data_IF_761893704402
#
_entry.id   IF_761893704402
#
_cell.length_a   1.000
_cell.length_b   1.000
_cell.length_c   1.000
_cell.angle_alpha   90.00
_cell.angle_beta   90.00
_cell.angle_gamma   90.00
#
_symmetry.space_group_name_H-M   'P 1'
#
loop_
_entity.id
_entity.type
_entity.pdbx_description
1 polymer ?
#
# COMPACT_ATOMS: atom_id res chain seq x y z
N UNK A 1 9.05 -27.53 -12.24
CA UNK A 1 7.18 -27.36 -12.72
C UNK A 1 6.51 -25.79 -11.81
N UNK A 2 6.60 -25.06 -12.93
CA UNK A 2 6.24 -23.37 -12.65
C UNK A 2 4.88 -23.68 -12.51
N UNK A 3 4.40 -23.16 -11.37
CA UNK A 3 2.40 -23.36 -11.51
C UNK A 3 2.16 -21.61 -12.05
N UNK A 4 1.88 -21.92 -13.46
CA UNK A 4 1.08 -20.70 -13.59
C UNK A 4 -0.12 -20.29 -12.89
N UNK A 5 0.34 -19.19 -11.94
CA UNK A 5 -0.96 -18.92 -10.70
C UNK A 5 -1.82 -17.92 -12.15
N UNK A 6 -3.09 -18.94 -12.55
CA UNK A 6 -3.84 -18.17 -13.48
C UNK A 6 -4.84 -17.08 -12.68
N UNK A 7 -5.06 -16.01 -12.46
CA UNK A 7 -6.03 -15.55 -11.72
C UNK A 7 -7.42 -15.14 -12.42
N UNK A 8 -8.13 -15.76 -11.24
CA UNK A 8 -10.26 -16.55 -11.50
C UNK A 8 -10.65 -15.50 -11.45
N UNK A 9 -11.70 -14.81 -12.51
CA UNK A 9 -12.74 -14.61 -11.84
C UNK A 9 -13.41 -14.80 -10.23
N UNK A 10 -13.84 -13.85 -9.76
CA UNK A 10 -13.98 -12.19 -9.74
C UNK A 10 -12.78 -11.82 -9.74
N UNK A 11 -11.95 -11.46 -10.63
CA UNK A 11 -10.46 -9.99 -10.41
C UNK A 11 -10.99 -8.30 -10.65
N UNK A 12 -9.70 -8.03 -10.43
CA UNK A 12 -9.44 -6.71 -10.62
C UNK A 12 -8.97 -5.98 -11.69
N UNK A 13 -9.12 -5.53 -12.68
CA UNK A 13 -8.23 -5.10 -13.33
C UNK A 13 -7.62 -3.22 -13.07
N UNK A 14 -6.45 -3.24 -13.25
CA UNK A 14 -5.90 -1.56 -12.47
C UNK A 14 -4.51 -1.31 -13.30
N UNK A 15 -4.43 0.01 -13.53
CA UNK A 15 -3.18 0.23 -13.92
C UNK A 15 -2.17 -0.29 -13.06
N UNK A 16 -0.81 -0.18 -13.80
CA UNK A 16 0.58 -0.24 -13.04
C UNK A 16 0.53 0.87 -12.22
N UNK A 17 0.87 2.01 -13.09
CA UNK A 17 0.82 3.16 -12.68
C UNK A 17 -0.37 3.95 -12.53
N UNK A 18 -0.72 4.67 -11.51
CA UNK A 18 -1.98 5.50 -10.96
C UNK A 18 -2.29 5.27 -9.32
N UNK A 19 -3.49 6.17 -9.68
CA UNK A 19 -4.03 6.32 -7.81
C UNK A 19 -5.41 6.68 -8.27
N UNK A 20 -5.96 6.88 -6.79
CA UNK A 20 -7.04 7.20 -7.51
C UNK A 20 -8.37 6.76 -7.76
N UNK A 21 -8.55 5.47 -7.73
CA UNK A 21 -9.55 4.09 -8.31
C UNK A 21 -9.58 5.13 -10.08
N UNK A 22 -9.07 5.79 -10.61
CA UNK A 22 -8.83 5.53 -11.84
C UNK A 22 -8.76 4.80 -12.57
N UNK A 23 -9.44 3.96 -13.48
CA UNK A 23 -9.16 3.38 -14.70
C UNK A 23 -9.02 1.65 -13.64
N UNK A 24 -9.45 1.52 -12.45
CA UNK A 24 -9.90 0.18 -11.79
C UNK A 24 -11.20 -0.32 -12.00
N UNK A 25 -11.13 -1.57 -12.45
CA UNK A 25 -12.31 -2.46 -13.04
C UNK A 25 -12.62 -3.46 -12.32
N UNK A 26 -13.36 -3.74 -11.91
CA UNK A 26 -14.15 -5.25 -11.15
C UNK A 26 -14.43 -6.23 -12.45
N UNK A 27 -13.85 -7.40 -12.83
CA UNK A 27 -14.36 -8.25 -13.80
C UNK A 27 -15.06 -9.08 -13.23
N UNK A 28 -16.18 -9.89 -13.71
CA UNK A 28 -17.02 -10.72 -13.00
C UNK A 28 -16.68 -12.29 -14.32
N UNK A 29 -16.54 -11.79 -15.64
CA UNK A 29 -15.39 -13.13 -16.05
C UNK A 29 -15.55 -12.22 -17.58
N UNK A 30 -14.85 -13.51 -18.63
CA UNK A 30 -13.98 -12.97 -19.84
C UNK A 30 -14.77 -12.14 -20.43
N UNK A 31 -15.36 -11.31 -20.60
CA UNK A 31 -16.31 -10.18 -21.64
C UNK A 31 -16.40 -9.41 -21.20
N UNK A 32 -16.46 -8.75 -19.24
CA UNK A 32 -15.88 -7.71 -18.74
C UNK A 32 -14.70 -7.34 -18.95
N UNK A 33 -13.46 -8.84 -19.10
CA UNK A 33 -12.23 -8.59 -19.60
C UNK A 33 -11.87 -7.46 -20.78
N UNK A 34 -12.01 -8.16 -21.99
CA UNK A 34 -12.09 -7.84 -22.95
C UNK A 34 -12.84 -6.23 -23.33
N UNK A 35 -14.16 -6.01 -22.42
CA UNK A 35 -14.53 -4.80 -22.88
C UNK A 35 -13.88 -3.84 -21.97
N UNK A 36 -13.78 -4.06 -21.38
CA UNK A 36 -12.49 -3.18 -20.08
C UNK A 36 -11.31 -2.65 -20.75
N UNK A 37 -10.60 -3.81 -21.09
CA UNK A 37 -9.17 -3.53 -21.59
C UNK A 37 -9.44 -2.76 -23.06
N UNK A 38 -10.18 -2.86 -23.72
CA UNK A 38 -10.49 -2.11 -25.06
C UNK A 38 -10.64 -0.53 -24.54
N UNK A 39 -11.06 -0.46 -23.61
CA UNK A 39 -11.45 0.98 -22.68
C UNK A 39 -10.00 1.64 -22.12
N UNK A 40 -8.48 0.74 -22.14
CA UNK A 40 -7.37 1.26 -21.67
C UNK A 40 -6.33 1.50 -22.71
N UNK A 41 -6.49 1.61 -23.60
CA UNK A 41 -5.78 1.99 -24.66
C UNK A 41 -4.57 1.63 -24.60
N UNK A 42 -3.23 2.13 -24.04
CA UNK A 42 -1.81 2.01 -24.48
C UNK A 42 -1.65 1.66 -22.75
N UNK A 43 -2.73 2.08 -21.44
CA UNK A 43 -2.05 1.94 -20.28
C UNK A 43 -1.59 -0.02 -19.91
N UNK A 44 -0.27 -0.41 -19.26
CA UNK A 44 0.04 -1.30 -18.72
C UNK A 44 -1.13 -1.87 -17.73
N UNK A 45 -1.88 -2.61 -17.44
CA UNK A 45 -2.47 -3.19 -16.34
C UNK A 45 -2.11 -4.69 -15.93
N UNK A 46 -2.45 -4.58 -14.65
CA UNK A 46 -2.06 -5.38 -13.75
C UNK A 46 -4.08 -6.29 -13.73
N UNK A 47 -4.13 -7.50 -13.66
CA UNK A 47 -4.80 -8.48 -12.72
C UNK A 47 -4.34 -8.89 -11.60
N UNK A 48 -5.39 -8.46 -10.69
CA UNK A 48 -5.01 -8.86 -9.34
C UNK A 48 -6.77 -9.84 -8.69
N UNK A 49 -6.98 -11.29 -8.17
CA UNK A 49 -7.64 -11.95 -7.66
C UNK A 49 -8.45 -10.71 -6.97
N UNK A 50 -9.72 -10.85 -6.29
CA UNK A 50 -10.51 -10.16 -5.82
C UNK A 50 -10.72 -10.97 -4.14
N UNK A 51 -10.13 -10.24 -3.19
CA UNK A 51 -9.94 -10.41 -1.96
C UNK A 51 -11.14 -10.09 -1.23
N UNK A 52 -12.14 -11.45 -1.13
CA UNK A 52 -13.44 -11.17 -0.28
C UNK A 52 -12.88 -11.19 1.16
N UNK A 53 -12.85 -9.77 1.97
CA UNK A 53 -12.56 -9.96 3.14
C UNK A 53 -13.30 -9.42 3.87
N UNK A 54 -13.11 -9.58 5.33
CA UNK A 54 -14.08 -9.01 6.70
C UNK A 54 -13.46 -8.14 7.39
N UNK A 55 -12.49 -7.59 7.02
CA UNK A 55 -11.51 -6.58 7.92
C UNK A 55 -10.35 -6.15 6.90
N UNK A 56 -10.33 -4.61 6.92
CA UNK A 56 -9.59 -4.13 5.53
C UNK A 56 -8.86 -2.93 6.51
N UNK A 57 -7.76 -2.70 5.96
CA UNK A 57 -6.98 -1.61 7.21
C UNK A 57 -5.97 -0.83 5.82
N UNK A 58 -5.89 0.31 6.41
CA UNK A 58 -4.59 1.21 5.44
C UNK A 58 -3.72 1.57 6.58
N UNK A 59 -2.68 1.50 6.16
CA UNK A 59 -1.18 1.36 7.55
C UNK A 59 -0.32 2.75 7.08
N UNK A 60 -0.13 3.72 7.56
CA UNK A 60 0.69 3.75 7.06
C UNK A 60 2.59 4.00 7.76
N UNK A 61 3.67 4.11 7.03
CA UNK A 61 4.63 3.75 7.64
C UNK A 61 5.68 5.12 7.15
N UNK A 62 5.59 5.44 8.17
CA UNK A 62 6.74 6.59 8.17
C UNK A 62 8.06 6.28 8.50
N UNK A 63 9.45 6.43 8.15
CA UNK A 63 10.66 6.34 8.49
C UNK A 63 11.11 4.62 8.54
N UNK A 64 10.07 4.11 7.46
CA UNK A 64 10.51 2.59 7.71
C UNK A 64 10.51 1.99 9.56
N UNK A 65 9.73 3.02 10.26
CA UNK A 65 9.71 2.78 11.76
C UNK A 65 8.01 2.79 12.67
N UNK A 66 7.86 3.97 12.28
CA UNK A 66 6.90 4.85 12.89
C UNK A 66 5.40 3.28 12.27
N UNK A 67 4.14 3.41 12.28
CA UNK A 67 3.27 2.25 11.56
C UNK A 67 1.74 2.92 12.40
N UNK A 68 0.83 3.18 11.63
CA UNK A 68 -0.56 3.90 11.74
C UNK A 68 -1.28 3.07 11.39
N UNK A 69 -2.03 1.91 12.14
CA UNK A 69 -3.12 1.21 11.17
C UNK A 69 -4.35 1.80 11.65
N UNK A 70 -5.14 2.14 10.72
CA UNK A 70 -6.47 2.44 10.42
C UNK A 70 -7.49 1.46 9.75
N UNK A 71 -8.71 1.42 10.45
CA UNK A 71 -9.70 0.82 9.48
C UNK A 71 -9.94 1.76 8.50
N UNK A 72 -10.18 0.95 7.38
CA UNK A 72 -10.24 1.40 6.24
C UNK A 72 -11.58 0.37 5.31
N UNK A 73 -12.63 0.99 4.74
CA UNK A 73 -13.56 0.64 4.13
C UNK A 73 -13.64 0.74 2.24
N UNK A 74 -12.95 0.30 1.74
CA UNK A 74 -12.70 0.60 0.25
C UNK A 74 -13.79 1.20 -0.54
N UNK A 75 -14.80 0.03 -0.29
CA UNK A 75 -16.32 -0.08 -0.80
C UNK A 75 -16.90 1.15 -0.62
N UNK A 76 -16.88 1.84 0.55
CA UNK A 76 -17.53 2.88 1.08
C UNK A 76 -17.08 4.21 -0.08
N UNK A 77 -18.15 5.08 -0.31
CA UNK A 77 -17.86 6.16 -0.80
C UNK A 77 -16.51 6.92 0.24
N UNK A 78 -15.72 7.64 -1.16
CA UNK A 78 -14.48 8.58 -0.24
C UNK A 78 -14.40 8.71 0.87
N UNK A 79 -15.28 9.36 1.71
CA UNK A 79 -15.39 10.10 2.61
C UNK A 79 -15.99 9.59 4.04
N UNK A 80 -16.47 8.07 3.87
CA UNK A 80 -17.17 7.60 4.47
C UNK A 80 -15.62 6.34 4.59
N UNK A 81 -14.80 6.09 4.05
CA UNK A 81 -14.01 4.94 3.75
C UNK A 81 -12.83 4.70 5.21
N UNK A 82 -12.80 5.59 5.64
CA UNK A 82 -12.20 5.64 7.12
C UNK A 82 -13.49 5.50 8.74
N UNK A 83 -14.48 5.66 8.06
CA UNK A 83 -15.51 5.25 8.90
C UNK A 83 -15.62 4.00 9.33
N UNK A 84 -15.29 3.07 9.22
CA UNK A 84 -15.01 1.83 9.63
C UNK A 84 -14.44 1.40 11.13
N UNK A 85 -14.96 0.63 12.08
CA UNK A 85 -14.65 0.48 12.68
C UNK A 85 -14.12 -0.89 13.31
N UNK A 86 -13.33 -1.33 12.74
CA UNK A 86 -12.57 -2.60 12.81
C UNK A 86 -11.90 -2.28 14.41
N UNK A 87 -11.74 -3.60 14.89
CA UNK A 87 -11.32 -3.85 16.32
C UNK A 87 -10.23 -4.79 16.59
N UNK A 88 -9.15 -4.39 15.68
CA UNK A 88 -8.02 -5.42 15.63
C UNK A 88 -7.67 -6.06 17.10
N UNK A 89 -7.51 -7.37 17.42
CA UNK A 89 -6.86 -7.90 18.89
C UNK A 89 -5.10 -7.31 18.39
N UNK A 90 -4.79 -7.31 20.15
CA UNK A 90 -2.89 -7.00 19.94
C UNK A 90 -2.57 -7.97 18.89
N UNK A 91 -3.17 -9.00 19.00
CA UNK A 91 -2.00 -10.19 17.90
C UNK A 91 -2.09 -9.70 16.66
N UNK A 92 -3.53 -9.41 15.72
CA UNK A 92 -3.48 -8.73 15.04
C UNK A 92 -2.77 -7.43 14.58
N UNK A 93 -2.83 -6.46 15.72
CA UNK A 93 -2.32 -5.02 15.29
C UNK A 93 -0.17 -5.67 15.23
N UNK A 94 -0.05 -6.51 15.80
CA UNK A 94 1.43 -6.72 15.73
C UNK A 94 1.82 -7.08 14.78
N UNK A 95 0.91 -8.15 14.00
CA UNK A 95 1.23 -9.50 12.69
C UNK A 95 0.83 -8.45 11.79
N UNK A 96 0.15 -6.98 11.88
CA UNK A 96 -0.13 -6.44 11.06
C UNK A 96 1.12 -5.23 10.38
N UNK A 97 1.54 -4.78 11.98
CA UNK A 97 2.83 -3.92 11.93
C UNK A 97 4.02 -4.47 11.70
N UNK A 98 3.98 -6.15 11.75
CA UNK A 98 5.72 -6.82 11.47
C UNK A 98 5.34 -6.59 9.57
N UNK A 99 4.55 -7.04 9.69
CA UNK A 99 4.15 -6.51 7.67
C UNK A 99 4.55 -5.48 7.14
N UNK A 100 4.09 -4.56 7.29
CA UNK A 100 4.06 -3.39 7.00
C UNK A 100 5.45 -2.94 7.10
N UNK A 101 6.22 -2.51 8.48
CA UNK A 101 7.94 -2.76 8.61
C UNK A 101 8.25 -3.49 7.35
N UNK A 102 8.05 -4.77 7.45
CA UNK A 102 9.10 -5.84 6.22
C UNK A 102 8.60 -5.19 4.79
N UNK A 103 7.47 -5.12 4.40
CA UNK A 103 7.29 -4.48 3.48
C UNK A 103 8.12 -2.76 2.91
N UNK A 104 7.75 -1.79 4.21
CA UNK A 104 8.56 -0.24 3.94
C UNK A 104 10.18 -0.95 4.04
N UNK A 105 10.73 -1.72 4.37
CA UNK A 105 12.28 -2.63 4.44
C UNK A 105 12.54 -2.03 2.68
N UNK A 106 11.71 -3.28 2.41
CA UNK A 106 11.94 -4.24 0.90
C UNK A 106 12.27 -3.42 0.43
N UNK A 107 10.84 -2.22 0.21
CA UNK A 107 10.95 -1.04 -0.70
C UNK A 107 11.33 0.13 -0.98
N UNK A 108 11.91 0.70 0.71
CA UNK A 108 12.94 1.31 1.41
C UNK A 108 12.15 3.01 1.28
N UNK A 109 10.71 2.93 1.13
CA UNK A 109 10.16 4.19 1.40
C UNK A 109 10.35 4.68 2.67
N UNK A 110 10.78 6.04 2.65
CA UNK A 110 10.65 7.05 3.52
C UNK A 110 9.25 7.35 4.13
N UNK A 111 8.19 7.51 3.50
CA UNK A 111 6.91 7.80 3.59
C UNK A 111 6.04 6.35 2.91
N UNK A 112 4.90 6.08 3.20
CA UNK A 112 4.17 5.19 2.19
C UNK A 112 2.68 4.95 3.26
N UNK A 113 1.80 4.14 2.45
CA UNK A 113 0.81 3.82 3.27
C UNK A 113 1.03 2.13 2.32
N UNK A 114 0.43 0.99 2.84
CA UNK A 114 0.01 -0.55 2.82
C UNK A 114 -1.56 -0.14 2.94
N UNK A 115 -2.44 -1.17 2.01
CA UNK A 115 -3.47 -1.85 2.41
C UNK A 115 -3.70 -3.01 2.54
N UNK A 116 -4.01 -3.94 3.72
CA UNK A 116 -3.92 -4.63 3.90
C UNK A 116 -5.67 -5.55 4.21
N UNK A 117 -6.04 -6.35 2.93
CA UNK A 117 -7.32 -7.04 3.13
C UNK A 117 -7.03 -8.26 4.32
N UNK A 118 -7.67 -8.41 5.34
CA UNK A 118 -8.33 -9.41 5.76
C UNK A 118 -8.84 -10.40 5.46
N UNK A 119 -8.83 -11.93 5.22
CA UNK A 119 -9.67 -12.84 4.79
C UNK A 119 -9.11 -14.22 5.87
N UNK A 120 -9.87 -14.96 6.57
CA UNK A 120 -9.54 -15.90 7.66
C UNK A 120 -8.43 -15.84 8.77
N UNK A 121 -7.97 -14.42 9.06
CA UNK A 121 -7.31 -14.18 9.49
C UNK A 121 -5.98 -14.08 8.67
N UNK A 122 -5.79 -14.11 7.94
CA UNK A 122 -4.70 -13.97 6.68
C UNK A 122 -4.72 -12.92 6.35
N UNK A 123 -4.00 -12.13 6.52
CA UNK A 123 -3.28 -10.45 5.57
C UNK A 123 -3.25 -10.68 4.13
N UNK A 124 -3.64 -10.05 3.25
CA UNK A 124 -3.32 -9.79 1.71
C UNK A 124 -3.14 -8.74 1.60
N UNK A 125 -1.97 -8.25 1.21
CA UNK A 125 -1.30 -6.75 1.01
C UNK A 125 -2.17 -6.33 -0.94
N UNK A 126 -3.00 -5.24 -0.83
CA UNK A 126 -3.81 -5.06 -1.90
C UNK A 126 -3.50 -4.14 -2.79
N UNK A 127 -2.72 -2.87 -2.15
CA UNK A 127 -2.10 -1.87 -2.83
C UNK A 127 -0.67 -1.72 -1.38
N UNK A 128 0.68 -1.56 -1.73
CA UNK A 128 1.71 -1.27 -0.78
C UNK A 128 2.75 -0.14 -1.71
N UNK A 129 2.41 0.45 -2.70
CA UNK A 129 3.61 0.89 -2.98
C UNK A 129 2.76 2.79 -3.27
N UNK A 130 2.41 3.57 -2.07
CA UNK A 130 1.82 4.79 -2.14
C UNK A 130 2.37 5.61 -1.20
N UNK A 131 3.73 6.26 -2.11
CA UNK A 131 4.57 7.14 -1.30
C UNK A 131 3.85 8.97 -1.08
N UNK A 132 2.25 8.72 -1.64
CA UNK A 132 2.09 10.41 -1.37
C UNK A 132 0.21 9.57 -1.26
N UNK A 133 0.25 9.52 0.02
CA UNK A 133 -0.81 8.57 0.47
C UNK A 133 -1.76 9.86 0.82
N UNK A 134 -2.96 9.71 0.51
CA UNK A 134 -4.42 10.89 0.95
C UNK A 134 -4.18 11.02 2.35
N UNK A 135 -3.83 12.17 3.74
CA UNK A 135 -3.81 12.31 4.99
C UNK A 135 -4.85 13.73 5.06
N UNK A 136 -5.40 14.23 4.14
CA UNK A 136 -6.10 14.96 4.46
C UNK A 136 -7.42 14.66 6.00
N UNK A 137 -7.65 15.55 6.44
CA UNK A 137 -8.32 16.06 7.74
C UNK A 137 -9.56 15.51 7.70
N UNK A 138 -9.76 15.81 6.51
CA UNK A 138 -11.60 15.32 6.14
C UNK A 138 -11.75 13.77 5.54
N UNK A 139 -11.04 13.32 5.34
CA UNK A 139 -10.77 11.81 5.05
C UNK A 139 -10.48 11.10 6.15
N UNK A 140 -8.91 11.40 6.69
CA UNK A 140 -8.18 10.24 7.48
C UNK A 140 -8.96 11.07 9.16
N UNK A 141 -9.63 11.67 9.49
CA UNK A 141 -10.21 12.47 10.88
C UNK A 141 -8.78 13.14 11.68
N UNK A 142 -9.23 14.12 12.79
CA UNK A 142 -8.14 14.44 13.22
C UNK A 142 -6.73 13.96 13.74
N UNK A 143 -7.36 13.00 14.31
CA UNK A 143 -6.89 11.91 15.29
C UNK A 143 -5.21 11.21 14.31
N UNK A 144 -5.71 10.83 13.54
CA UNK A 144 -4.58 10.26 12.10
C UNK A 144 -3.98 11.75 11.48
N UNK A 145 -4.15 12.45 11.26
CA UNK A 145 -3.82 13.45 10.52
C UNK A 145 -3.14 13.87 11.78
N UNK A 146 -3.23 14.32 13.04
CA UNK A 146 -2.25 15.40 14.04
C UNK A 146 -0.74 14.30 13.80
N UNK A 147 -1.47 12.74 14.30
CA UNK A 147 -0.17 11.41 14.31
C UNK A 147 0.93 11.78 12.94
N UNK A 148 -0.29 12.00 11.65
CA UNK A 148 0.97 12.04 9.89
C UNK A 148 1.97 13.18 10.78
N UNK A 149 1.13 14.19 10.92
CA UNK A 149 1.84 15.61 10.57
C UNK A 149 2.94 15.07 12.00
N UNK A 150 2.52 14.91 13.03
CA UNK A 150 3.94 15.36 13.92
C UNK A 150 5.04 14.02 13.60
N UNK A 151 4.78 12.80 13.46
CA UNK A 151 5.47 12.05 13.11
C UNK A 151 6.51 12.27 11.81
N UNK A 152 5.86 12.60 10.63
CA UNK A 152 6.38 13.05 9.03
C UNK A 152 7.12 14.26 9.74
N UNK A 153 7.02 15.58 10.52
CA UNK A 153 7.25 16.58 10.84
C UNK A 153 8.77 16.31 11.43
N UNK A 154 8.82 15.50 12.55
CA UNK A 154 10.10 14.67 13.50
C UNK A 154 10.87 13.79 12.77
N UNK A 155 9.95 12.98 11.81
CA UNK A 155 11.17 12.21 10.62
C UNK A 155 11.94 13.70 9.75
N UNK A 156 11.46 14.05 9.31
CA UNK A 156 11.57 14.61 8.59
C UNK A 156 13.05 15.78 9.16
N UNK A 157 13.08 16.74 10.14
CA UNK A 157 13.87 17.06 11.41
C UNK A 157 15.26 15.66 11.92
N UNK A 158 14.88 14.66 11.73
CA UNK A 158 16.07 13.64 12.37
C UNK A 158 16.58 13.72 10.81
N UNK A 159 15.99 13.25 9.60
CA UNK A 159 16.81 13.21 8.32
C UNK A 159 17.79 14.60 7.90
N UNK A 160 16.99 15.55 8.63
CA UNK A 160 18.00 16.90 8.17
C UNK A 160 18.92 16.90 8.87
N UNK A 161 19.10 16.71 10.28
CA UNK A 161 19.65 16.12 11.30
C UNK A 161 21.25 15.19 10.93
N UNK A 162 21.03 14.28 10.54
CA UNK A 162 21.38 13.20 9.94
C UNK A 162 22.49 13.23 8.66
N UNK A 163 21.67 14.62 7.73
CA UNK A 163 22.33 14.46 6.40
C UNK A 163 23.76 14.78 6.73
N UNK A 164 24.70 14.28 5.89
CA UNK A 164 26.25 13.98 5.44
C UNK A 164 26.19 15.01 4.20
N UNK A 165 27.32 15.84 4.28
CA UNK A 165 27.34 16.46 3.04
C UNK A 165 28.18 15.58 1.67
N UNK A 166 27.81 14.94 0.27
CA UNK A 166 28.11 14.07 -0.58
C UNK A 166 27.35 13.28 -0.67
N UNK A 167 26.44 12.85 0.66
CA UNK A 167 26.05 11.48 0.75
C UNK A 167 24.40 11.48 0.03
N UNK A 168 24.34 10.50 -0.43
CA UNK A 168 22.85 10.15 -1.27
C UNK A 168 22.12 9.47 -0.09
N UNK A 169 20.67 10.08 0.59
CA UNK A 169 20.04 9.50 1.35
C UNK A 169 18.80 8.83 -0.04
N UNK A 170 19.01 8.45 -1.02
CA UNK A 170 17.87 7.83 -1.94
C UNK A 170 18.15 6.09 -1.61
N UNK A 171 17.41 5.66 -0.63
CA UNK A 171 17.02 4.31 -0.17
C UNK A 171 16.84 3.14 -1.94
N UNK A 172 16.44 4.00 -3.21
CA UNK A 172 15.90 3.49 -4.15
C UNK A 172 17.68 3.06 -5.17
N UNK A 173 18.98 3.98 -4.63
CA UNK A 173 19.77 4.28 -5.40
C UNK A 173 20.70 2.61 -4.67
N UNK A 174 20.52 2.59 -3.30
CA UNK A 174 21.26 1.38 -3.18
C UNK A 174 20.61 0.28 -3.28
N UNK A 175 18.99 0.34 -3.44
CA UNK A 175 18.35 -0.83 -3.96
C UNK A 175 18.75 -1.23 -5.09
N UNK A 176 18.70 -0.35 -6.03
CA UNK A 176 19.18 -0.28 -7.70
C UNK A 176 21.10 -1.32 -7.80
N UNK A 177 21.60 -0.62 -7.00
CA UNK A 177 23.51 -0.52 -7.20
C UNK A 177 23.72 -2.63 -6.34
N UNK A 178 22.59 -2.49 -5.30
CA UNK A 178 22.46 -3.96 -4.98
C UNK A 178 22.82 -5.03 -5.94
N UNK A 179 20.95 -4.57 -7.00
CA UNK A 179 20.56 -5.46 -7.76
C UNK A 179 21.61 -5.49 -8.82
N UNK A 180 22.05 -4.33 -9.22
CA UNK A 180 23.02 -4.78 -10.74
C UNK A 180 24.37 -5.65 -10.57
N UNK A 181 24.60 -5.34 -8.91
CA UNK A 181 26.31 -6.24 -8.87
C UNK A 181 25.77 -7.49 -8.12
N UNK A 182 24.50 -7.82 -8.40
CA UNK A 182 24.32 -9.31 -8.09
C UNK A 182 24.27 -9.83 -6.52
N UNK A 183 24.26 -9.09 -5.77
CA UNK A 183 24.36 -9.03 -4.29
C UNK A 183 23.07 -9.30 -3.99
N UNK A 184 22.46 -10.38 -3.01
CA UNK A 184 21.12 -10.76 -2.29
C UNK A 184 20.50 -9.52 -1.87
N UNK A 185 19.45 -8.96 -2.04
CA UNK A 185 18.51 -7.64 -1.99
C UNK A 185 18.21 -8.18 0.04
N UNK A 186 18.84 -9.48 0.82
CA UNK A 186 18.41 -9.63 1.83
C UNK A 186 19.10 -10.37 2.63
#
# INVERSE_FOLDING_TARGET
>A
EGRSSYVGFPAYMKPFAGGGWKNVYKLTHMNDFFEKHAETGQLVMLLQEEIVFEEYYRCYCIGGKHVRIMSYEPRNPHHLRYAADFKPSAEKLKMMTEIVLKINQYLGYDFNTVELALRDGVPYAIDFCNPAPDADIKSVGQENFDWVVETAANYAIEKALAQEDGKDNLTWGEYIKRSANGKPLY
#
